data_IF_650180970651
#
_entry.id   IF_650180970651
#
_cell.length_a   1.000
_cell.length_b   1.000
_cell.length_c   1.000
_cell.angle_alpha   90.00
_cell.angle_beta   90.00
_cell.angle_gamma   90.00
#
_symmetry.space_group_name_H-M   'P 1'
#
loop_
_entity.id
_entity.type
_entity.pdbx_description
1 polymer ?
#
# COMPACT_ATOMS: atom_id res chain seq x y z
N UNK A 1 5.27 -10.03 -24.49
CA UNK A 1 6.04 -8.65 -23.90
C UNK A 1 5.49 -7.93 -25.37
N UNK A 2 4.06 -7.85 -24.82
CA UNK A 2 3.28 -7.40 -26.00
C UNK A 2 3.07 -5.74 -26.48
N UNK A 3 4.28 -4.84 -26.48
CA UNK A 3 4.06 -3.89 -26.90
C UNK A 3 3.91 -2.63 -25.95
N UNK A 4 4.04 -2.94 -24.39
CA UNK A 4 3.46 -2.25 -23.40
C UNK A 4 4.99 -1.15 -23.30
N UNK A 5 5.85 -1.46 -23.54
CA UNK A 5 7.47 -0.49 -23.65
C UNK A 5 7.53 -0.28 -25.04
N UNK A 6 8.50 0.48 -25.28
CA UNK A 6 9.26 0.62 -26.43
C UNK A 6 10.35 -0.45 -26.53
N UNK A 7 11.02 -0.95 -27.24
CA UNK A 7 11.96 -1.97 -26.78
C UNK A 7 13.40 -1.86 -26.18
N UNK A 8 13.85 -0.37 -26.49
CA UNK A 8 14.58 -0.35 -25.49
C UNK A 8 14.23 0.04 -24.28
N UNK A 9 13.11 0.48 -23.86
CA UNK A 9 13.16 0.75 -22.55
C UNK A 9 12.64 -1.03 -21.95
N UNK A 10 11.98 -1.71 -22.65
CA UNK A 10 11.81 -2.67 -22.23
C UNK A 10 12.86 -3.55 -21.40
N UNK A 11 14.07 -3.49 -22.51
CA UNK A 11 15.35 -4.18 -22.26
C UNK A 11 16.58 -3.42 -20.57
N UNK A 12 16.11 -2.07 -20.61
CA UNK A 12 16.61 -1.40 -19.30
C UNK A 12 15.66 -2.12 -18.33
N UNK A 13 14.60 -2.45 -18.20
CA UNK A 13 13.46 -3.15 -17.17
C UNK A 13 14.40 -4.38 -16.96
N UNK A 14 13.93 -5.17 -17.68
CA UNK A 14 14.77 -6.70 -17.91
C UNK A 14 15.99 -6.70 -17.25
N UNK A 15 16.69 -5.72 -17.76
CA UNK A 15 18.33 -5.92 -16.80
C UNK A 15 17.96 -4.94 -15.54
N UNK A 16 17.12 -4.37 -14.73
CA UNK A 16 17.33 -3.68 -13.45
C UNK A 16 17.10 -4.97 -12.46
N UNK A 17 17.12 -6.12 -12.71
CA UNK A 17 17.51 -7.19 -11.89
C UNK A 17 16.42 -6.90 -10.63
N UNK A 18 16.05 -5.75 -9.93
CA UNK A 18 15.28 -5.79 -8.67
C UNK A 18 15.09 -4.44 -8.42
N UNK A 19 13.67 -3.64 -7.98
CA UNK A 19 13.20 -2.85 -7.74
C UNK A 19 12.96 -2.63 -6.32
N UNK A 20 13.84 -1.77 -5.47
CA UNK A 20 13.33 -1.22 -4.29
C UNK A 20 11.90 -1.13 -4.29
N UNK A 21 10.98 -1.04 -2.86
CA UNK A 21 9.35 -0.65 -2.73
C UNK A 21 9.41 0.60 -2.71
N UNK A 22 10.23 1.56 -2.27
CA UNK A 22 10.64 2.66 -1.92
C UNK A 22 10.79 3.68 -3.35
N UNK A 23 11.78 3.00 -3.74
CA UNK A 23 11.85 3.72 -5.53
C UNK A 23 10.53 3.28 -6.43
N UNK A 24 9.88 2.52 -6.28
CA UNK A 24 8.87 2.00 -7.02
C UNK A 24 7.73 2.98 -6.78
N UNK A 25 7.52 3.55 -5.23
CA UNK A 25 6.09 3.94 -4.63
C UNK A 25 6.55 5.62 -5.27
N UNK A 26 7.97 6.22 -4.84
CA UNK A 26 8.17 7.55 -5.48
C UNK A 26 8.30 7.69 -6.98
N UNK A 27 8.84 6.66 -7.68
CA UNK A 27 8.01 6.95 -9.34
C UNK A 27 6.86 6.69 -9.25
N UNK A 28 6.00 6.01 -8.67
CA UNK A 28 4.83 6.02 -9.08
C UNK A 28 3.58 7.16 -8.71
N UNK A 29 4.81 7.97 -7.60
CA UNK A 29 3.79 8.65 -7.12
C UNK A 29 4.25 9.92 -8.11
N UNK A 30 5.60 10.43 -8.72
CA UNK A 30 6.34 11.26 -9.48
C UNK A 30 7.26 10.99 -10.47
N UNK A 31 6.50 10.41 -11.97
CA UNK A 31 7.42 10.03 -12.90
C UNK A 31 8.50 10.57 -13.24
N UNK A 32 8.80 11.68 -13.13
CA UNK A 32 9.49 12.36 -13.43
C UNK A 32 10.87 12.63 -11.83
N UNK A 33 10.31 12.18 -10.73
CA UNK A 33 11.46 11.84 -9.61
C UNK A 33 12.96 11.15 -10.16
N UNK A 34 13.50 10.00 -11.08
CA UNK A 34 14.21 10.22 -11.39
C UNK A 34 14.42 8.87 -10.54
N UNK A 35 13.42 8.55 -9.52
CA UNK A 35 13.57 7.47 -8.73
C UNK A 35 14.39 5.88 -9.39
N UNK A 36 13.85 5.75 -10.39
CA UNK A 36 14.34 4.20 -11.41
C UNK A 36 14.74 4.62 -12.42
N UNK A 37 16.18 4.80 -12.13
CA UNK A 37 17.26 4.90 -13.17
C UNK A 37 16.84 4.81 -14.91
N UNK A 38 16.56 3.25 -14.60
CA UNK A 38 16.40 2.51 -16.19
C UNK A 38 15.74 3.31 -16.94
N UNK A 39 14.46 3.95 -16.38
CA UNK A 39 13.77 5.10 -16.62
C UNK A 39 13.73 6.42 -17.02
N UNK A 40 14.80 7.14 -16.87
CA UNK A 40 15.07 8.29 -17.12
C UNK A 40 15.20 9.03 -17.95
N UNK A 41 15.73 8.20 -19.22
CA UNK A 41 15.37 8.57 -20.48
C UNK A 41 14.74 8.00 -21.39
N UNK A 42 13.90 7.60 -20.96
CA UNK A 42 12.64 7.00 -21.31
C UNK A 42 11.70 7.90 -21.86
N UNK A 43 11.15 7.41 -22.89
CA UNK A 43 9.42 8.11 -23.36
C UNK A 43 8.66 8.38 -22.19
N UNK A 44 7.92 9.85 -22.44
CA UNK A 44 7.06 10.32 -21.26
C UNK A 44 5.75 8.83 -21.82
N UNK A 45 5.75 8.37 -22.66
CA UNK A 45 4.34 7.56 -22.71
C UNK A 45 5.04 6.05 -21.90
N UNK A 46 6.00 5.56 -22.11
CA UNK A 46 7.00 4.36 -21.16
C UNK A 46 6.88 5.10 -19.37
N UNK A 47 7.00 6.21 -19.35
CA UNK A 47 7.56 6.60 -17.73
C UNK A 47 6.05 6.42 -17.49
N UNK A 48 4.94 6.92 -17.93
CA UNK A 48 3.35 6.66 -17.66
C UNK A 48 2.30 5.80 -17.06
N UNK A 49 3.23 4.57 -18.38
CA UNK A 49 2.68 3.44 -18.66
C UNK A 49 3.24 2.86 -17.41
N UNK A 50 5.10 2.65 -16.94
CA UNK A 50 5.60 1.69 -15.51
C UNK A 50 4.68 2.78 -14.43
N UNK A 51 4.39 4.12 -14.31
CA UNK A 51 3.82 4.34 -12.95
C UNK A 51 2.23 3.90 -12.91
N UNK A 52 1.82 3.90 -13.93
CA UNK A 52 0.26 3.28 -14.02
C UNK A 52 0.51 1.87 -13.63
N UNK A 53 1.13 0.84 -14.40
CA UNK A 53 1.54 -0.43 -13.57
C UNK A 53 1.93 -0.21 -11.54
N UNK A 54 2.94 0.35 -11.12
CA UNK A 54 3.45 0.50 -9.90
C UNK A 54 2.01 0.92 -9.15
N UNK A 55 1.14 1.91 -9.57
CA UNK A 55 0.21 2.33 -8.86
C UNK A 55 -1.25 1.20 -8.87
N UNK A 56 -1.41 0.35 -9.88
CA UNK A 56 -2.19 -0.81 -10.07
C UNK A 56 -1.34 -1.78 -8.94
N UNK A 57 -0.64 -2.44 -8.83
CA UNK A 57 -0.03 -3.29 -7.99
C UNK A 57 -0.13 -2.81 -6.43
N UNK A 58 0.52 -1.24 -5.98
CA UNK A 58 0.05 -0.50 -4.67
C UNK A 58 -1.08 -0.66 -4.06
N UNK A 59 -2.52 -0.52 -5.53
CA UNK A 59 -3.78 -0.69 -5.30
C UNK A 59 -4.16 -2.09 -5.10
N UNK A 60 -3.48 -3.05 -5.48
CA UNK A 60 -3.90 -4.58 -5.35
C UNK A 60 -3.32 -4.60 -3.93
N UNK A 61 -2.34 -4.50 -3.78
CA UNK A 61 -1.79 -4.03 -2.06
C UNK A 61 -2.83 -3.89 -1.32
N UNK A 62 -2.91 -2.22 -1.27
CA UNK A 62 -4.33 -2.04 -0.29
C UNK A 62 -5.75 -2.73 -0.03
N UNK A 63 -6.05 -3.47 -1.32
CA UNK A 63 -7.73 -4.17 -1.26
C UNK A 63 -7.14 -5.77 -0.56
N UNK A 64 -5.78 -5.97 -0.58
CA UNK A 64 -5.29 -7.18 0.24
C UNK A 64 -5.23 -7.31 1.88
N UNK A 65 -4.43 -5.68 1.82
CA UNK A 65 -4.72 -5.21 3.21
C UNK A 65 -6.05 -5.34 3.88
N UNK A 66 -6.76 -4.37 3.42
CA UNK A 66 -8.31 -4.01 3.85
C UNK A 66 -8.87 -5.70 3.90
N UNK A 67 -8.81 -6.22 3.36
CA UNK A 67 -10.12 -7.80 2.92
C UNK A 67 -9.09 -8.32 4.41
N UNK A 68 -7.64 -8.56 4.76
CA UNK A 68 -7.56 -9.00 5.77
C UNK A 68 -7.91 -8.20 6.95
N UNK A 69 -8.10 -7.03 7.50
CA UNK A 69 -8.92 -6.12 8.36
C UNK A 69 -10.82 -6.39 8.03
N UNK A 70 -10.87 -6.49 7.35
CA UNK A 70 -12.36 -6.89 6.89
C UNK A 70 -12.83 -8.22 7.73
N UNK A 71 -11.66 -8.79 6.89
CA UNK A 71 -11.76 -10.55 8.16
C UNK A 71 -11.50 -10.31 9.24
N UNK A 72 -11.08 -9.86 9.95
CA UNK A 72 -10.94 -9.17 11.51
C UNK A 72 -11.64 -8.58 12.06
N UNK A 73 -12.68 -7.71 11.44
CA UNK A 73 -13.61 -6.83 12.12
C UNK A 73 -14.73 -7.99 11.96
N UNK A 74 -14.88 -8.72 10.98
CA UNK A 74 -16.01 -9.75 10.77
C UNK A 74 -16.12 -10.88 12.28
N UNK A 75 -15.04 -11.47 12.21
CA UNK A 75 -14.69 -12.23 12.98
C UNK A 75 -14.79 -11.79 14.90
N UNK A 76 -14.27 -11.08 15.09
CA UNK A 76 -14.76 -9.83 16.12
C UNK A 76 -16.13 -9.06 16.57
N UNK A 77 -17.12 -9.44 15.28
CA UNK A 77 -18.27 -8.28 15.38
C UNK A 77 -17.84 -6.84 15.73
N UNK A 78 -16.78 -6.33 15.44
CA UNK A 78 -16.40 -5.24 16.02
C UNK A 78 -16.64 -3.81 14.62
N UNK A 79 -16.12 -2.85 15.20
CA UNK A 79 -15.75 -1.85 14.29
C UNK A 79 -17.62 -1.11 14.09
N UNK A 80 -18.23 -0.97 14.94
CA UNK A 80 -19.83 -0.70 14.58
C UNK A 80 -20.46 0.29 14.39
N UNK A 81 -19.72 1.18 15.49
CA UNK A 81 -19.80 2.32 15.98
C UNK A 81 -18.98 3.21 15.03
N UNK A 82 -19.73 4.72 14.79
CA UNK A 82 -19.13 4.82 14.13
C UNK A 82 -18.08 6.46 14.97
N UNK A 83 -18.55 6.63 16.08
CA UNK A 83 -17.91 7.84 16.84
C UNK A 83 -16.91 6.84 18.04
N UNK A 84 -16.87 5.82 17.65
CA UNK A 84 -15.63 4.69 18.23
C UNK A 84 -14.98 3.68 17.22
N UNK A 85 -14.35 4.24 16.24
CA UNK A 85 -13.80 3.07 15.23
C UNK A 85 -12.52 2.26 16.25
N UNK A 86 -12.66 1.20 15.40
CA UNK A 86 -11.54 0.47 15.97
C UNK A 86 -10.45 0.73 15.03
N UNK A 87 -9.24 0.73 15.68
CA UNK A 87 -7.77 1.26 15.48
C UNK A 87 -7.12 -0.20 15.25
N UNK A 88 -6.37 0.27 14.02
CA UNK A 88 -5.73 -0.93 13.60
C UNK A 88 -4.41 0.08 13.46
N UNK A 89 -3.96 -0.78 14.59
CA UNK A 89 -2.11 -0.14 14.48
C UNK A 89 -1.44 -0.71 13.18
N UNK A 90 -0.52 -0.38 12.38
CA UNK A 90 0.31 -0.38 11.72
C UNK A 90 2.03 -0.03 11.34
N UNK A 91 2.28 -1.35 11.87
CA UNK A 91 4.16 -0.94 11.83
C UNK A 91 4.81 -1.29 10.35
N UNK A 92 5.38 -0.29 10.24
CA UNK A 92 6.51 -0.28 9.04
C UNK A 92 6.71 0.66 8.36
N UNK A 93 7.80 1.20 7.29
CA UNK A 93 8.46 2.00 7.35
C UNK A 93 7.66 2.30 5.95
N UNK A 94 7.54 1.44 5.24
CA UNK A 94 6.68 1.39 4.11
C UNK A 94 5.44 1.76 3.69
N UNK A 95 4.24 1.44 4.85
CA UNK A 95 3.31 2.08 4.97
C UNK A 95 3.00 3.64 5.92
N UNK A 96 3.83 4.19 6.64
CA UNK A 96 4.17 5.13 7.00
C UNK A 96 4.50 6.24 5.81
N UNK A 97 5.53 5.74 5.13
CA UNK A 97 6.20 7.02 4.29
C UNK A 97 6.28 6.86 3.00
N UNK A 98 5.00 6.19 2.17
CA UNK A 98 4.33 5.82 1.40
C UNK A 98 3.47 6.41 0.78
N UNK A 99 3.88 7.26 -0.38
CA UNK A 99 2.69 7.87 -1.03
C UNK A 99 1.75 7.52 -1.76
N UNK A 100 1.95 6.11 -2.10
CA UNK A 100 0.60 5.80 -2.69
C UNK A 100 -0.26 4.78 -1.81
N UNK A 101 0.70 3.77 -1.18
CA UNK A 101 0.20 2.73 -0.41
C UNK A 101 -0.59 3.19 0.99
N UNK A 102 -0.59 4.08 1.74
CA UNK A 102 -1.29 4.70 2.82
C UNK A 102 -2.64 5.70 2.43
N UNK A 103 -2.41 6.40 0.99
CA UNK A 103 -3.64 6.88 0.76
C UNK A 103 -4.41 5.73 0.15
N UNK A 104 -4.09 4.83 -0.54
CA UNK A 104 -4.88 3.76 -1.16
C UNK A 104 -4.96 3.05 -0.32
N UNK A 105 -5.04 2.51 1.09
CA UNK A 105 -5.14 1.40 2.40
C UNK A 105 -6.75 2.76 2.63
N UNK A 106 -6.51 3.59 3.05
CA UNK A 106 -7.66 4.61 3.50
C UNK A 106 -8.80 4.70 2.77
N UNK A 107 -8.43 5.00 1.31
CA UNK A 107 -9.50 4.88 0.32
C UNK A 107 -10.71 3.72 -0.10
N UNK A 108 -9.70 2.12 0.74
CA UNK A 108 -10.17 1.35 -0.04
C UNK A 108 -11.02 1.13 1.35
N UNK A 109 -10.68 0.89 2.68
CA UNK A 109 -11.24 1.31 3.79
C UNK A 109 -12.45 1.64 3.72
N UNK A 110 -12.60 3.26 3.42
CA UNK A 110 -13.61 3.92 3.43
C UNK A 110 -14.70 3.57 2.47
N UNK A 111 -14.45 3.03 0.91
CA UNK A 111 -14.91 2.27 0.11
C UNK A 111 -16.08 1.02 0.58
N UNK A 112 -14.59 -0.11 0.92
CA UNK A 112 -15.23 -1.36 1.05
C UNK A 112 -15.79 -1.14 2.66
N UNK A 113 -15.20 -1.03 3.80
CA UNK A 113 -15.34 -1.20 5.53
C UNK A 113 -16.98 0.06 5.40
N UNK A 114 -16.71 1.22 5.12
CA UNK A 114 -17.93 2.49 5.51
C UNK A 114 -18.43 2.24 4.62
N UNK A 115 -18.35 2.66 3.24
CA UNK A 115 -19.58 2.36 2.33
C UNK A 115 -20.32 1.27 2.48
N UNK A 116 -19.65 -0.05 2.17
CA UNK A 116 -20.03 -0.92 1.65
C UNK A 116 -21.16 -2.04 2.78
N UNK A 117 -20.36 -2.15 4.47
CA UNK A 117 -19.88 -3.18 5.47
C UNK A 117 -20.60 -2.33 6.52
N UNK A 118 -20.79 -0.90 6.16
CA UNK A 118 -20.66 -0.20 7.99
C UNK A 118 -20.35 -0.28 8.94
N UNK A 119 -18.81 -0.74 8.17
CA UNK A 119 -17.54 -0.87 9.86
C UNK A 119 -16.66 -0.01 9.25
N UNK A 120 -16.27 1.17 10.84
CA UNK A 120 -16.11 2.22 11.31
C UNK A 120 -14.39 1.42 11.16
N UNK A 121 -13.13 1.55 10.84
CA UNK A 121 -11.77 1.53 11.11
C UNK A 121 -10.98 2.64 10.60
N UNK A 122 -9.56 2.70 11.38
CA UNK A 122 -8.87 4.01 10.93
C UNK A 122 -7.31 2.88 11.07
N UNK A 123 -6.68 2.69 10.21
CA UNK A 123 -5.15 2.97 10.58
C UNK A 123 -4.13 3.90 10.74
N UNK A 124 -3.81 3.31 12.11
CA UNK A 124 -2.38 4.52 12.84
C UNK A 124 -1.78 3.88 12.58
N UNK A 125 -0.14 4.40 11.83
CA UNK A 125 1.28 4.09 11.73
C UNK A 125 1.16 4.33 13.69
N UNK A 126 2.08 3.20 14.11
CA UNK A 126 2.40 3.12 15.31
C UNK A 126 3.73 2.50 15.19
N UNK A 127 5.02 3.07 15.92
CA UNK A 127 6.35 2.85 16.04
C UNK A 127 6.35 1.61 17.23
N UNK A 128 7.20 0.57 16.85
CA UNK A 128 7.00 -0.41 17.42
C UNK A 128 5.65 -1.78 17.90
N UNK A 129 4.85 -0.86 16.91
CA UNK A 129 3.55 -1.71 17.44
C UNK A 129 3.45 -3.04 17.65
N UNK A 130 4.29 -3.83 16.62
CA UNK A 130 4.31 -5.49 16.95
C UNK A 130 5.16 -6.01 18.64
N UNK A 131 5.84 -4.73 18.93
CA UNK A 131 6.59 -5.23 20.45
C UNK A 131 5.49 -4.83 20.96
N UNK A 132 4.78 -3.71 21.19
CA UNK A 132 3.67 -3.21 22.35
C UNK A 132 2.50 -4.00 22.38
N UNK A 133 1.85 -4.76 21.01
CA UNK A 133 0.91 -5.73 21.26
C UNK A 133 1.58 -7.21 21.94
N UNK A 134 2.77 -7.48 21.56
CA UNK A 134 3.29 -8.72 21.98
C UNK A 134 3.14 -8.55 23.41
N UNK A 135 3.40 -7.48 24.06
CA UNK A 135 3.69 -7.16 25.48
C UNK A 135 2.17 -6.97 26.34
N UNK A 136 1.48 -6.54 25.47
CA UNK A 136 0.35 -6.08 25.92
C UNK A 136 -0.58 -7.56 25.92
N UNK A 137 -0.72 -8.86 25.30
CA UNK A 137 -0.86 -9.83 24.72
C UNK A 137 -0.28 -10.98 25.97
N UNK A 138 0.79 -10.95 26.53
CA UNK A 138 1.31 -11.49 27.50
C UNK A 138 0.73 -11.05 28.99
N UNK A 139 0.66 -10.07 29.02
CA UNK A 139 -0.19 -9.58 30.34
C UNK A 139 -1.60 -9.61 30.21
N UNK A 140 -2.37 -9.84 29.54
CA UNK A 140 -3.27 -10.47 29.26
C UNK A 140 -3.77 -11.55 29.27
N UNK A 141 -2.54 -12.26 29.61
CA UNK A 141 -2.51 -14.13 29.36
C UNK A 141 -2.19 -14.52 30.82
N UNK A 142 -1.46 -13.87 31.38
CA UNK A 142 -1.25 -13.92 33.00
C UNK A 142 -2.62 -13.43 34.40
#
# INVERSE_FOLDING_TARGET
>A
DDGLFAAETADKLRALGTLSASDADTFGADPDSGAIAALADAADTDRKTAAMVIQSVFGRAAKAIVANIAAIVFLTDGAKNRYRPMVVAVDGSLFRNSALLHPAVNEELDRFLVQKLQRYCVCKPISNASAVGAAAAALLQG
#
